data_IF_183920338053
#
_entry.id   IF_183920338053
#
_cell.length_a   1.000
_cell.length_b   1.000
_cell.length_c   1.000
_cell.angle_alpha   90.00
_cell.angle_beta   90.00
_cell.angle_gamma   90.00
#
_symmetry.space_group_name_H-M   'P 1'
#
loop_
_entity.id
_entity.type
_entity.pdbx_description
1 polymer ?
#
# COMPACT_ATOMS: atom_id res chain seq x y z
N UNK A 1 -31.05 -5.40 13.98
CA UNK A 1 -30.52 -5.69 12.37
C UNK A 1 -29.25 -6.13 12.70
N UNK A 2 -28.49 -7.31 12.27
CA UNK A 2 -26.92 -7.30 12.67
C UNK A 2 -26.17 -7.05 11.29
N UNK A 3 -25.10 -5.89 11.53
CA UNK A 3 -24.47 -5.54 10.65
C UNK A 3 -23.38 -6.75 9.98
N UNK A 4 -23.25 -6.56 8.57
CA UNK A 4 -22.47 -7.42 7.36
C UNK A 4 -20.94 -7.13 8.32
N UNK A 5 -20.03 -8.42 8.17
CA UNK A 5 -18.85 -8.31 8.47
C UNK A 5 -17.85 -7.78 7.62
N UNK A 6 -16.81 -7.54 7.78
CA UNK A 6 -16.59 -6.64 6.91
C UNK A 6 -14.86 -7.08 7.07
N UNK A 7 -14.38 -6.90 5.77
CA UNK A 7 -12.53 -7.04 5.49
C UNK A 7 -11.89 -6.59 6.88
N UNK A 8 -11.75 -5.58 6.84
CA UNK A 8 -11.23 -5.17 7.86
C UNK A 8 -11.32 -5.67 9.18
N UNK A 9 -12.12 -6.34 9.93
CA UNK A 9 -12.46 -7.03 10.93
C UNK A 9 -11.79 -8.44 11.02
N UNK A 10 -11.60 -9.08 9.50
CA UNK A 10 -11.23 -10.23 9.97
C UNK A 10 -9.77 -10.74 9.11
N UNK A 11 -9.33 -9.97 7.92
CA UNK A 11 -8.32 -9.49 7.96
C UNK A 11 -7.96 -8.50 7.31
N UNK A 12 -6.38 -7.50 8.06
CA UNK A 12 -5.77 -6.51 7.20
C UNK A 12 -4.41 -6.53 7.53
N UNK A 13 -4.13 -6.73 6.14
CA UNK A 13 -2.38 -6.94 6.12
C UNK A 13 -1.16 -5.47 6.90
N UNK A 14 -1.53 -5.24 7.95
CA UNK A 14 -0.61 -4.11 8.81
C UNK A 14 0.33 -3.59 8.92
N UNK A 15 1.02 -4.63 8.54
CA UNK A 15 2.76 -4.61 8.23
C UNK A 15 2.80 -4.25 6.86
N UNK A 16 2.35 -4.67 5.97
CA UNK A 16 2.57 -4.62 4.62
C UNK A 16 2.32 -3.10 4.15
N UNK A 17 0.96 -2.58 4.55
CA UNK A 17 0.23 -1.83 4.82
C UNK A 17 1.34 -0.32 4.84
N UNK A 18 1.35 -0.71 6.46
CA UNK A 18 2.57 0.19 7.06
C UNK A 18 3.38 0.42 6.46
N UNK A 19 4.52 -0.06 6.20
CA UNK A 19 5.89 -0.35 5.49
C UNK A 19 5.78 0.19 4.08
N UNK A 20 4.74 0.50 3.85
CA UNK A 20 4.17 1.36 2.15
C UNK A 20 4.03 2.99 2.57
N UNK A 21 3.28 3.26 3.90
CA UNK A 21 3.00 4.45 4.45
C UNK A 21 3.98 4.71 4.74
N UNK A 22 4.93 4.14 5.80
CA UNK A 22 6.30 4.61 5.40
C UNK A 22 7.21 4.98 4.77
N UNK A 23 6.80 4.27 3.17
CA UNK A 23 7.79 4.91 2.34
C UNK A 23 7.08 5.80 1.49
N UNK A 24 5.52 6.10 1.22
CA UNK A 24 4.90 7.17 0.70
C UNK A 24 5.30 8.77 2.24
N UNK A 25 5.82 8.24 3.20
CA UNK A 25 6.35 9.35 3.94
C UNK A 25 7.52 9.70 3.53
N UNK A 26 8.63 8.58 3.40
CA UNK A 26 9.98 8.75 3.34
C UNK A 26 10.86 9.10 1.91
N UNK A 27 9.72 9.16 1.02
CA UNK A 27 10.39 10.06 -0.06
C UNK A 27 10.35 11.21 -0.37
N UNK A 28 11.99 11.37 0.34
CA UNK A 28 12.61 12.51 -0.49
C UNK A 28 12.89 13.26 -1.46
N UNK A 29 11.09 13.67 -2.21
CA UNK A 29 11.18 14.44 -3.07
C UNK A 29 11.33 16.29 -2.72
N UNK A 30 12.34 16.77 -4.32
CA UNK A 30 12.61 18.37 -3.32
C UNK A 30 11.31 18.98 -4.03
N UNK A 31 9.52 18.36 -3.42
CA UNK A 31 8.32 18.86 -4.27
C UNK A 31 8.44 19.68 -2.38
N UNK A 32 7.55 20.55 -2.61
CA UNK A 32 7.35 21.64 -1.51
C UNK A 32 6.98 20.64 0.00
N UNK A 33 7.87 20.68 1.19
CA UNK A 33 7.63 20.14 1.97
C UNK A 33 6.84 19.95 2.56
N UNK A 34 6.09 18.44 2.86
CA UNK A 34 4.94 18.42 3.90
C UNK A 34 4.51 19.22 4.97
N UNK A 35 5.30 20.02 5.31
CA UNK A 35 5.62 20.79 6.43
C UNK A 35 5.59 22.36 6.16
N UNK A 36 5.39 22.74 4.75
CA UNK A 36 5.37 24.54 4.91
C UNK A 36 4.05 25.28 4.30
N UNK A 37 2.95 24.39 3.47
CA UNK A 37 1.61 25.10 3.33
C UNK A 37 0.49 24.08 3.20
N UNK A 38 -0.32 24.63 4.13
CA UNK A 38 -1.34 23.51 4.48
C UNK A 38 -2.99 23.75 4.35
N UNK A 39 -2.81 23.18 2.82
CA UNK A 39 -4.81 22.77 2.70
C UNK A 39 -4.87 21.57 2.70
N UNK A 40 -5.53 21.18 4.11
CA UNK A 40 -5.86 20.41 4.61
C UNK A 40 -6.87 19.57 3.49
N UNK A 41 -7.50 19.95 2.77
CA UNK A 41 -8.46 18.80 1.73
C UNK A 41 -7.76 19.04 0.53
N UNK A 42 -6.18 18.97 0.31
CA UNK A 42 -5.67 18.76 -1.19
C UNK A 42 -4.53 17.47 -0.35
N UNK A 43 -4.84 16.73 0.50
CA UNK A 43 -3.91 15.96 0.96
C UNK A 43 -4.24 14.58 0.45
N UNK A 44 -3.61 13.65 -0.07
CA UNK A 44 -3.84 12.27 -0.41
C UNK A 44 -3.41 11.84 1.07
N UNK A 45 -4.38 11.15 1.48
CA UNK A 45 -4.31 10.09 2.49
C UNK A 45 -3.34 9.04 2.49
N UNK A 46 -2.36 8.87 3.56
CA UNK A 46 -1.72 7.56 3.34
C UNK A 46 -2.62 6.39 3.11
N UNK A 47 -1.11 5.54 2.68
CA UNK A 47 -1.79 4.33 2.20
C UNK A 47 -2.54 3.54 2.92
N UNK A 48 -1.94 3.80 4.58
CA UNK A 48 -2.86 2.88 5.77
C UNK A 48 -4.33 3.56 5.71
N UNK A 49 -4.78 4.71 5.83
CA UNK A 49 -5.72 5.11 6.05
C UNK A 49 -6.77 5.08 4.65
N UNK A 50 -6.44 4.94 3.31
CA UNK A 50 -6.64 4.69 2.63
C UNK A 50 -7.38 2.85 2.46
N UNK A 51 -6.38 1.91 2.50
CA UNK A 51 -6.64 0.87 2.80
C UNK A 51 -7.71 0.63 4.11
N UNK A 52 -7.68 1.07 4.72
CA UNK A 52 -8.57 0.75 6.04
C UNK A 52 -10.11 1.45 5.70
N UNK A 53 -10.25 2.62 5.08
CA UNK A 53 -11.66 2.80 4.54
C UNK A 53 -11.98 1.57 3.68
N UNK A 54 -10.91 1.73 2.40
CA UNK A 54 -11.46 0.25 1.40
C UNK A 54 -11.69 -1.26 2.11
N UNK A 55 -11.15 -1.14 3.14
CA UNK A 55 -11.61 -2.63 3.56
C UNK A 55 -12.94 -2.67 4.74
N UNK A 56 -12.78 -1.21 4.73
CA UNK A 56 -14.25 -1.10 6.15
C UNK A 56 -15.53 -1.12 5.13
N UNK A 57 -15.32 -0.94 3.80
CA UNK A 57 -16.59 -1.40 2.84
C UNK A 57 -16.95 -2.53 2.18
N UNK A 58 -15.29 -3.49 2.16
CA UNK A 58 -15.48 -4.76 1.39
C UNK A 58 -16.34 -5.78 2.45
N UNK A 59 -16.89 -6.91 1.78
CA UNK A 59 -17.31 -7.74 2.46
C UNK A 59 -15.84 -8.98 2.96
N UNK A 60 -16.61 -9.31 3.66
CA UNK A 60 -15.53 -10.95 3.76
C UNK A 60 -15.60 -12.34 2.36
N UNK A 61 -14.78 -12.74 2.50
CA UNK A 61 -14.13 -13.42 1.67
C UNK A 61 -15.48 -14.94 1.60
N UNK A 62 -15.55 -14.67 2.86
CA UNK A 62 -17.56 -16.22 2.90
C UNK A 62 -18.14 -15.25 2.08
N UNK A 63 -18.44 -13.89 2.81
CA UNK A 63 -19.82 -13.37 1.95
C UNK A 63 -19.56 -13.03 0.05
N UNK A 64 -17.96 -13.22 -0.16
CA UNK A 64 -17.69 -13.13 -1.34
C UNK A 64 -17.97 -15.07 -2.59
N UNK A 65 -18.24 -15.49 -1.02
CA UNK A 65 -17.96 -17.06 -1.43
C UNK A 65 -19.41 -17.10 -2.12
N UNK A 66 -20.29 -16.35 -1.51
CA UNK A 66 -21.82 -16.41 -1.34
C UNK A 66 -22.31 -16.38 -2.62
N UNK A 67 -21.37 -15.20 -3.40
CA UNK A 67 -22.46 -14.34 -4.66
C UNK A 67 -21.35 -15.10 -5.67
N UNK A 68 -22.49 -15.64 -6.76
CA UNK A 68 -21.96 -16.48 -7.79
C UNK A 68 -20.97 -15.40 -8.82
N UNK A 69 -21.01 -14.35 -8.85
CA UNK A 69 -20.53 -12.62 -9.96
C UNK A 69 -19.49 -12.85 -9.26
N UNK A 70 -19.59 -12.37 -7.54
CA UNK A 70 -17.94 -12.33 -7.27
C UNK A 70 -17.41 -13.18 -7.14
N UNK A 71 -17.70 -14.48 -6.89
CA UNK A 71 -17.03 -15.77 -6.91
C UNK A 71 -16.32 -15.51 -8.19
N UNK A 72 -17.22 -15.86 -9.13
CA UNK A 72 -15.97 -16.12 -10.50
C UNK A 72 -15.01 -14.77 -10.74
N UNK A 73 -15.13 -13.64 -10.39
CA UNK A 73 -14.29 -12.67 -10.20
C UNK A 73 -12.47 -12.84 -9.47
N UNK A 74 -12.92 -13.81 -8.39
CA UNK A 74 -11.93 -13.73 -6.88
C UNK A 74 -12.28 -15.56 -6.68
N UNK A 75 -11.72 -16.36 -7.26
CA UNK A 75 -12.05 -17.61 -7.14
C UNK A 75 -10.94 -18.18 -5.84
N UNK A 76 -10.39 -17.37 -5.38
CA UNK A 76 -9.12 -17.69 -3.99
C UNK A 76 -9.42 -16.12 -3.19
N UNK A 77 -8.98 -16.47 -1.45
CA UNK A 77 -9.12 -15.69 -1.48
C UNK A 77 -8.04 -14.95 -1.27
N UNK A 78 -6.63 -15.27 -1.42
CA UNK A 78 -5.37 -14.98 -1.98
C UNK A 78 -5.53 -13.94 -3.26
N UNK A 79 -6.52 -14.41 -4.09
CA UNK A 79 -6.78 -13.85 -5.26
C UNK A 79 -7.08 -12.40 -4.66
N UNK A 80 -8.02 -12.52 -3.94
CA UNK A 80 -8.75 -11.14 -3.75
C UNK A 80 -8.04 -10.24 -2.68
N UNK A 81 -6.67 -10.74 -1.38
CA UNK A 81 -5.92 -10.03 -0.64
C UNK A 81 -5.06 -9.44 -1.73
N UNK A 82 -4.60 -9.74 -2.45
CA UNK A 82 -3.51 -9.51 -3.61
C UNK A 82 -4.44 -8.60 -4.41
N UNK A 83 -5.14 -8.61 -4.67
CA UNK A 83 -5.90 -7.40 -5.90
C UNK A 83 -5.94 -6.07 -4.94
N UNK A 84 -6.40 -6.14 -4.12
CA UNK A 84 -6.62 -5.73 -2.61
C UNK A 84 -5.45 -4.50 -2.53
N UNK A 85 -4.61 -4.67 -2.64
CA UNK A 85 -2.77 -4.72 -2.70
C UNK A 85 -2.19 -3.86 -4.01
N UNK A 86 -2.70 -4.41 -4.66
CA UNK A 86 -2.46 -4.09 -6.18
C UNK A 86 -3.27 -2.64 -6.35
N UNK A 87 -4.14 -2.81 -5.73
CA UNK A 87 -5.51 -1.99 -6.20
C UNK A 87 -5.03 -0.75 -4.96
N UNK A 88 -4.13 -1.11 -3.68
CA UNK A 88 -3.50 0.17 -3.53
C UNK A 88 -2.02 0.10 -3.33
N UNK A 89 -1.67 0.03 -4.58
CA UNK A 89 -0.94 0.48 -5.49
C UNK A 89 0.78 -0.46 -4.65
N UNK A 90 0.77 -1.42 -4.21
CA UNK A 90 1.57 -2.57 -3.22
C UNK A 90 1.47 -3.55 -4.18
N UNK A 91 3.47 -3.42 -5.22
CA UNK A 91 3.41 -4.38 -6.18
C UNK A 91 4.69 -5.04 -5.45
N UNK A 92 4.85 -6.05 -4.91
CA UNK A 92 5.84 -6.79 -4.24
C UNK A 92 5.87 -6.69 -2.28
N UNK A 93 6.61 -6.95 -1.94
CA UNK A 93 6.65 -7.57 -0.69
C UNK A 93 7.70 -6.26 0.25
N UNK A 94 6.76 -4.92 0.62
CA UNK A 94 7.54 -3.74 1.37
C UNK A 94 7.95 -4.32 2.47
N UNK A 95 7.39 -5.38 3.32
CA UNK A 95 8.46 -5.76 4.58
C UNK A 95 9.67 -6.30 4.92
N UNK A 96 9.91 -7.15 3.36
CA UNK A 96 10.90 -8.25 2.93
C UNK A 96 12.05 -6.76 2.49
N UNK A 97 11.45 -6.05 1.83
CA UNK A 97 12.60 -4.71 1.54
C UNK A 97 12.94 -4.14 2.73
N UNK A 98 11.98 -3.55 3.07
CA UNK A 98 12.25 -3.07 4.98
C UNK A 98 13.31 -3.92 5.60
N UNK A 99 13.25 -5.42 5.93
CA UNK A 99 14.35 -6.17 6.81
C UNK A 99 15.33 -6.53 6.20
N UNK A 100 15.53 -6.32 4.47
CA UNK A 100 16.99 -6.24 4.12
C UNK A 100 17.45 -4.78 4.21
N UNK A 101 16.97 -3.72 4.08
CA UNK A 101 17.52 -2.31 4.02
C UNK A 101 17.98 -2.29 5.87
N UNK A 102 17.23 -2.56 6.61
CA UNK A 102 17.67 -2.62 7.91
C UNK A 102 18.83 -3.88 8.00
N UNK A 103 18.97 -5.04 7.58
CA UNK A 103 19.95 -5.73 7.45
C UNK A 103 21.39 -5.21 6.92
N UNK A 104 21.20 -4.60 5.78
CA UNK A 104 22.36 -3.69 5.04
C UNK A 104 23.09 -2.42 5.68
N UNK A 105 21.94 -1.84 6.61
CA UNK A 105 22.70 -0.58 7.78
C UNK A 105 23.33 -1.64 8.67
N UNK A 106 23.09 -2.38 9.10
CA UNK A 106 24.02 -2.99 10.53
C UNK A 106 25.51 -3.98 9.53
N UNK A 107 25.09 -4.21 8.58
CA UNK A 107 26.51 -4.85 7.64
C UNK A 107 27.17 -4.09 6.84
N UNK A 108 26.56 -2.77 6.66
CA UNK A 108 27.36 -2.15 5.45
C UNK A 108 26.95 -2.19 4.16
N UNK A 109 26.18 -3.34 3.50
CA UNK A 109 26.00 -4.09 2.64
C UNK A 109 25.38 -2.80 1.83
N UNK A 110 25.77 -2.49 0.36
CA UNK A 110 25.09 -1.56 -0.55
C UNK A 110 24.18 -2.61 -1.03
N UNK A 111 22.53 -2.42 -1.47
CA UNK A 111 22.10 -3.24 -2.14
C UNK A 111 21.21 -3.02 -3.55
N UNK A 112 22.18 -1.71 -4.06
CA UNK A 112 22.23 -0.70 -5.03
C UNK A 112 20.99 0.55 -5.21
N UNK A 113 20.37 0.70 -6.02
CA UNK A 113 19.51 2.25 -6.10
C UNK A 113 18.80 1.92 -6.03
N UNK A 114 17.66 0.54 -6.32
CA UNK A 114 16.57 0.66 -6.31
C UNK A 114 15.80 -1.01 -5.47
N UNK A 115 16.41 -1.06 -4.39
CA UNK A 115 16.35 -2.33 -3.64
C UNK A 115 14.43 -3.06 -4.17
N UNK A 116 14.06 -1.87 -3.70
CA UNK A 116 12.34 -2.22 -3.87
C UNK A 116 11.68 -3.00 -5.43
N UNK A 117 12.73 -2.59 -6.23
CA UNK A 117 12.10 -2.59 -7.53
C UNK A 117 10.90 -2.15 -7.87
N UNK A 118 10.55 -0.73 -7.58
CA UNK A 118 8.90 -0.31 -8.06
C UNK A 118 9.17 0.68 -9.11
N UNK A 119 8.68 0.26 -9.82
CA UNK A 119 8.26 0.99 -11.03
C UNK A 119 7.64 1.96 -10.25
N UNK A 120 8.02 3.42 -10.00
CA UNK A 120 7.77 4.28 -10.19
C UNK A 120 7.11 4.83 -11.09
N UNK A 121 5.89 5.55 -11.03
CA UNK A 121 4.80 5.89 -11.91
C UNK A 121 5.44 6.94 -12.17
N UNK A 122 6.16 7.55 -13.65
CA UNK A 122 6.89 8.69 -13.77
C UNK A 122 6.03 9.63 -14.11
N UNK A 123 5.18 10.19 -13.37
CA UNK A 123 4.77 10.94 -13.38
C UNK A 123 4.88 12.55 -13.34
N UNK A 124 6.07 12.51 -12.78
CA UNK A 124 7.16 13.65 -12.32
C UNK A 124 8.41 13.56 -12.83
N UNK A 125 8.78 13.17 -13.70
CA UNK A 125 10.55 12.99 -14.18
C UNK A 125 10.72 13.93 -15.77
N UNK A 126 10.10 15.43 -15.48
CA UNK A 126 10.42 16.53 -16.41
C UNK A 126 10.87 17.51 -15.61
N UNK A 127 12.34 17.63 -14.78
CA UNK A 127 12.23 19.16 -14.58
C UNK A 127 14.11 18.59 -15.11
N UNK A 128 14.44 19.31 -15.82
CA UNK A 128 15.85 19.75 -16.11
C UNK A 128 16.60 20.23 -14.77
N UNK A 129 17.77 19.91 -14.38
CA UNK A 129 18.53 20.09 -13.75
C UNK A 129 19.57 21.50 -14.14
N UNK A 130 18.97 22.66 -13.47
CA UNK A 130 19.31 23.93 -13.39
C UNK A 130 20.04 24.03 -11.92
#
# INVERSE_FOLDING_TARGET
MTRPAVLLESWFPFATVGAESLCECGAASPLPPLYFLHVWWARRPLTISRAAIVASLLPVYEGIADDPELKEQFPDQVSYHDWLLRLMGIYGDPVETRKQLRKARETGEYLGSDPSGRRVRRGCRSMPRC
#
